data_IF_428621932893
#
_entry.id   IF_428621932893
#
_cell.length_a   1.000
_cell.length_b   1.000
_cell.length_c   1.000
_cell.angle_alpha   90.00
_cell.angle_beta   90.00
_cell.angle_gamma   90.00
#
_symmetry.space_group_name_H-M   'P 1'
#
loop_
_entity.id
_entity.type
_entity.pdbx_description
1 polymer ?
#
# COMPACT_ATOMS: atom_id res chain seq x y z
N UNK A 1 -21.34 36.94 33.68
CA UNK A 1 -22.03 35.42 33.34
C UNK A 1 -20.97 34.76 34.32
N UNK A 2 -21.87 33.76 34.62
CA UNK A 2 -21.04 32.70 35.13
C UNK A 2 -20.34 31.62 34.06
N UNK A 3 -19.34 31.03 34.09
CA UNK A 3 -18.51 30.27 33.18
C UNK A 3 -19.25 29.51 32.59
N UNK A 4 -19.95 28.37 33.00
CA UNK A 4 -20.71 27.51 32.04
C UNK A 4 -21.79 28.24 30.84
N UNK A 5 -21.99 29.61 31.77
CA UNK A 5 -22.93 30.61 30.51
C UNK A 5 -21.92 31.00 29.29
N UNK A 6 -20.79 31.50 29.89
CA UNK A 6 -19.59 31.36 28.94
C UNK A 6 -19.67 30.68 27.81
N UNK A 7 -19.14 29.54 28.28
CA UNK A 7 -19.10 28.19 27.39
C UNK A 7 -20.18 28.03 26.55
N UNK A 8 -21.40 27.91 27.11
CA UNK A 8 -22.32 28.13 26.03
C UNK A 8 -22.78 28.88 24.70
N UNK A 9 -22.36 30.09 25.42
CA UNK A 9 -22.88 31.27 24.79
C UNK A 9 -21.75 31.39 23.89
N UNK A 10 -20.29 31.24 23.75
CA UNK A 10 -19.13 31.58 22.84
C UNK A 10 -18.53 30.06 21.88
N UNK A 11 -19.32 29.04 22.04
CA UNK A 11 -18.73 28.09 22.27
C UNK A 11 -17.48 27.67 22.25
N UNK A 12 -17.22 27.68 23.66
CA UNK A 12 -16.10 26.87 23.55
C UNK A 12 -16.05 26.37 25.39
N UNK A 13 -15.06 25.52 25.74
CA UNK A 13 -15.03 24.32 26.75
C UNK A 13 -14.51 25.43 28.31
N UNK A 14 -15.43 24.58 28.93
CA UNK A 14 -14.72 25.40 30.12
C UNK A 14 -13.28 25.38 30.68
N UNK A 15 -12.57 24.00 30.27
CA UNK A 15 -11.37 23.65 30.69
C UNK A 15 -10.35 25.02 29.80
N UNK A 16 -11.31 25.13 28.77
CA UNK A 16 -10.68 26.48 27.69
C UNK A 16 -10.42 27.46 28.64
N UNK A 17 -11.61 27.90 29.15
CA UNK A 17 -11.53 29.36 29.62
C UNK A 17 -10.67 28.95 31.13
N UNK A 18 -11.05 28.22 31.98
CA UNK A 18 -9.43 27.81 32.83
C UNK A 18 -8.49 27.68 32.50
N UNK A 19 -8.00 27.33 31.54
CA UNK A 19 -6.71 27.83 30.74
C UNK A 19 -6.78 29.19 30.54
N UNK A 20 -7.41 29.70 29.66
CA UNK A 20 -7.09 31.57 29.35
C UNK A 20 -7.18 32.10 31.01
N UNK A 21 -7.53 31.68 31.98
CA UNK A 21 -7.58 32.48 33.10
C UNK A 21 -6.18 31.97 33.71
N UNK A 22 -5.96 30.40 33.60
CA UNK A 22 -4.24 30.37 34.04
C UNK A 22 -3.61 31.09 33.64
N UNK A 23 -3.31 30.89 32.50
CA UNK A 23 -2.65 31.57 31.40
C UNK A 23 -2.39 32.97 31.35
N UNK A 24 -3.32 33.97 32.13
CA UNK A 24 -3.66 35.25 32.27
C UNK A 24 -4.29 36.44 31.23
N UNK A 25 -4.58 35.17 30.23
CA UNK A 25 -5.18 35.84 29.20
C UNK A 25 -6.70 36.79 29.41
N UNK A 26 -7.07 36.04 30.46
CA UNK A 26 -8.59 36.35 30.73
C UNK A 26 -8.09 36.77 32.44
N UNK A 27 -8.81 37.89 33.03
CA UNK A 27 -8.84 38.14 34.73
C UNK A 27 -10.51 38.40 34.94
N UNK A 28 -11.22 37.29 35.01
CA UNK A 28 -12.50 37.80 35.56
C UNK A 28 -12.46 38.05 37.47
N UNK A 29 -13.31 39.10 37.59
CA UNK A 29 -13.94 39.11 38.57
C UNK A 29 -14.09 37.91 39.75
N UNK A 30 -13.59 37.45 40.69
CA UNK A 30 -13.67 36.43 41.57
C UNK A 30 -15.07 36.47 42.97
N UNK A 31 -15.91 37.33 42.95
CA UNK A 31 -16.66 37.11 44.17
C UNK A 31 -17.25 35.57 44.95
N UNK A 32 -16.75 35.55 46.27
CA UNK A 32 -17.20 34.48 46.79
C UNK A 32 -16.29 33.22 46.24
N UNK A 33 -15.14 33.42 45.28
CA UNK A 33 -14.24 32.16 45.16
C UNK A 33 -15.30 31.81 43.80
N UNK A 34 -16.30 32.53 42.99
CA UNK A 34 -16.55 31.87 41.62
C UNK A 34 -16.22 33.09 40.38
N UNK A 35 -15.92 32.61 39.62
CA UNK A 35 -15.54 33.47 38.48
C UNK A 35 -16.95 34.07 37.94
N UNK A 36 -16.74 35.26 37.45
CA UNK A 36 -18.34 35.83 37.39
C UNK A 36 -17.64 37.00 35.77
N UNK A 37 -17.77 35.97 34.87
CA UNK A 37 -17.74 37.28 33.54
C UNK A 37 -17.99 38.39 33.17
N UNK A 38 -17.62 39.39 33.64
CA UNK A 38 -17.79 40.74 33.57
C UNK A 38 -18.09 41.36 31.96
N UNK A 39 -18.69 42.35 31.61
CA UNK A 39 -18.43 42.95 30.30
C UNK A 39 -17.18 42.83 29.81
N UNK A 40 -16.18 43.86 30.50
CA UNK A 40 -14.95 43.46 30.03
C UNK A 40 -14.17 42.10 29.87
N UNK A 41 -14.06 41.19 30.38
CA UNK A 41 -14.12 39.98 30.16
C UNK A 41 -14.28 39.38 29.26
N UNK A 42 -15.88 39.85 29.01
CA UNK A 42 -16.52 38.99 27.80
C UNK A 42 -15.70 39.96 26.17
N UNK A 43 -15.37 40.74 26.55
CA UNK A 43 -14.73 41.94 25.29
C UNK A 43 -13.32 40.90 24.91
N UNK A 44 -12.68 41.19 26.36
CA UNK A 44 -11.41 40.31 26.14
C UNK A 44 -11.26 38.90 25.86
N UNK A 45 -12.34 37.67 26.05
CA UNK A 45 -12.81 36.88 25.45
C UNK A 45 -12.93 36.67 23.93
N UNK A 46 -13.96 37.78 23.26
CA UNK A 46 -14.25 37.80 22.02
C UNK A 46 -12.68 38.38 21.65
N UNK A 47 -11.86 39.33 21.72
CA UNK A 47 -10.78 39.33 20.75
C UNK A 47 -9.61 38.57 20.80
N UNK A 48 -9.71 37.54 22.27
CA UNK A 48 -8.82 36.46 21.95
C UNK A 48 -9.19 35.48 21.03
N UNK A 49 -10.41 35.04 20.75
CA UNK A 49 -11.48 34.68 20.06
C UNK A 49 -10.92 34.79 18.71
N UNK A 50 -10.84 36.08 18.61
CA UNK A 50 -10.71 36.94 16.96
C UNK A 50 -9.19 36.59 16.72
N UNK A 51 -8.08 36.53 17.40
CA UNK A 51 -6.84 36.55 17.42
C UNK A 51 -6.25 34.98 17.15
N UNK A 52 -7.46 34.09 17.59
CA UNK A 52 -6.87 32.53 17.58
C UNK A 52 -7.09 32.05 16.17
N UNK A 53 -8.45 32.82 15.59
CA UNK A 53 -9.07 32.33 14.38
C UNK A 53 -8.19 33.04 13.27
N UNK A 54 -7.35 33.91 13.85
CA UNK A 54 -5.94 34.95 13.15
C UNK A 54 -4.47 34.50 12.84
N UNK A 55 -4.75 32.60 13.55
CA UNK A 55 -3.74 32.10 14.13
C UNK A 55 -2.62 32.52 14.71
N UNK A 56 -3.23 33.32 15.29
CA UNK A 56 -2.28 34.00 16.81
C UNK A 56 -1.64 32.73 17.88
N UNK A 57 -0.93 32.39 18.35
CA UNK A 57 -0.63 31.60 19.58
C UNK A 57 -0.62 32.55 20.85
N UNK A 58 -1.27 31.82 21.96
CA UNK A 58 -1.42 32.09 23.12
C UNK A 58 -0.27 33.39 23.60
N UNK A 59 1.06 33.03 23.55
CA UNK A 59 2.08 33.87 23.62
C UNK A 59 1.84 35.13 22.89
N UNK A 60 1.44 35.33 21.56
CA UNK A 60 1.40 36.30 21.14
C UNK A 60 0.18 37.47 21.52
N UNK A 61 -1.26 36.47 21.64
CA UNK A 61 -2.27 37.07 22.15
C UNK A 61 -2.08 37.42 23.66
N UNK A 62 -1.07 36.72 24.82
CA UNK A 62 -0.53 37.50 26.23
C UNK A 62 0.02 38.98 25.68
N UNK A 63 0.85 39.20 24.85
CA UNK A 63 1.45 40.35 24.48
C UNK A 63 0.49 41.03 23.86
N UNK A 64 0.13 40.86 23.33
CA UNK A 64 -1.02 41.89 22.87
C UNK A 64 -2.55 42.89 24.10
N UNK A 65 -2.55 41.91 24.47
CA UNK A 65 -3.32 41.56 25.46
C UNK A 65 -3.05 42.91 27.14
N UNK A 66 -1.47 42.41 27.12
CA UNK A 66 -0.81 42.83 27.94
C UNK A 66 -0.44 44.23 27.54
N UNK A 67 -0.32 45.02 26.00
CA UNK A 67 -0.33 46.30 25.63
C UNK A 67 -1.79 47.02 25.53
N UNK A 68 -2.80 46.17 25.33
CA UNK A 68 -4.10 46.79 25.92
C UNK A 68 -4.36 47.23 27.13
N UNK A 69 -4.24 46.35 28.03
CA UNK A 69 -4.15 46.98 29.26
C UNK A 69 -3.69 48.00 30.02
N UNK A 70 -2.38 47.83 29.21
CA UNK A 70 -1.66 49.06 30.26
C UNK A 70 -1.57 50.37 29.52
N UNK A 71 -1.85 50.39 28.08
CA UNK A 71 -1.90 51.97 27.59
C UNK A 71 -3.45 51.68 27.21
N UNK A 72 -3.99 50.99 26.81
CA UNK A 72 -5.67 51.03 25.75
C UNK A 72 -4.80 51.09 24.56
N UNK A 73 -3.50 50.64 23.97
CA UNK A 73 -3.24 51.98 23.07
C UNK A 73 -3.75 53.01 21.84
N UNK A 74 -3.21 53.61 23.26
CA UNK A 74 -3.71 55.42 23.43
C UNK A 74 -1.97 55.73 22.58
N UNK A 75 -1.20 55.02 22.86
CA UNK A 75 0.17 55.54 22.11
C UNK A 75 0.27 55.02 20.77
N UNK A 76 0.62 56.29 20.22
CA UNK A 76 1.18 55.78 18.59
C UNK A 76 2.02 54.63 18.45
N UNK A 77 2.77 54.28 19.45
CA UNK A 77 3.90 53.24 19.50
C UNK A 77 3.22 52.08 19.74
N UNK A 78 2.51 51.74 20.43
CA UNK A 78 1.82 50.84 20.70
C UNK A 78 0.75 50.14 19.17
N UNK A 79 0.07 51.15 18.67
CA UNK A 79 -0.47 50.80 17.48
C UNK A 79 0.48 50.49 16.47
N UNK A 80 2.10 51.25 16.17
CA UNK A 80 2.36 50.65 15.05
C UNK A 80 3.17 49.36 15.43
N UNK A 81 3.43 48.82 16.69
CA UNK A 81 3.51 47.28 17.68
C UNK A 81 2.56 46.68 16.91
N UNK A 82 1.08 47.08 17.30
CA UNK A 82 0.28 45.97 17.06
C UNK A 82 -0.14 46.07 15.48
N UNK A 83 0.30 46.82 14.54
CA UNK A 83 0.33 46.83 13.27
C UNK A 83 1.24 45.78 12.43
N UNK A 84 2.37 46.08 13.11
CA UNK A 84 3.62 45.46 12.74
C UNK A 84 3.15 43.86 13.34
N UNK A 85 2.80 43.45 14.46
CA UNK A 85 2.12 41.91 14.55
C UNK A 85 1.09 41.20 13.64
N UNK A 86 0.26 42.21 13.11
CA UNK A 86 -0.69 41.56 11.90
C UNK A 86 0.18 41.52 10.24
N UNK A 87 1.16 42.60 10.20
CA UNK A 87 1.73 42.28 9.22
C UNK A 87 3.01 40.97 9.00
N UNK A 88 3.17 41.25 10.20
CA UNK A 88 3.97 39.61 10.30
C UNK A 88 3.59 38.74 9.84
N UNK A 89 2.26 38.45 10.87
CA UNK A 89 1.02 37.15 10.74
C UNK A 89 0.48 37.14 9.15
N UNK A 90 0.29 38.00 8.58
CA UNK A 90 0.12 38.01 7.45
C UNK A 90 0.78 37.37 6.01
N UNK A 91 2.72 37.88 6.62
CA UNK A 91 3.67 37.58 5.54
C UNK A 91 3.83 36.24 6.24
N UNK A 92 3.56 35.25 7.39
CA UNK A 92 3.82 34.10 7.33
C UNK A 92 2.27 33.33 6.62
N UNK A 93 1.20 34.14 6.68
CA UNK A 93 0.39 32.59 5.86
C UNK A 93 0.18 32.84 4.41
N UNK A 94 0.70 34.04 3.82
CA UNK A 94 1.12 34.33 2.78
C UNK A 94 2.44 32.93 2.16
N UNK A 95 3.49 32.99 3.01
CA UNK A 95 4.41 32.44 3.28
C UNK A 95 4.08 30.56 2.54
N UNK A 96 3.26 30.37 4.04
CA UNK A 96 2.45 28.87 3.84
C UNK A 96 2.08 28.70 3.01
N UNK A 97 1.06 29.59 2.22
CA UNK A 97 -0.02 29.13 1.18
C UNK A 97 0.74 29.12 0.11
N UNK A 98 2.12 29.84 -0.47
CA UNK A 98 2.42 29.86 -1.46
C UNK A 98 3.51 28.24 -1.42
N UNK A 99 4.02 27.42 0.11
CA UNK A 99 4.63 26.49 0.25
C UNK A 99 3.56 25.42 -0.35
N UNK A 100 2.29 25.60 0.22
CA UNK A 100 1.26 24.66 0.36
C UNK A 100 1.08 24.78 -1.53
N UNK A 101 0.66 25.52 -2.21
CA UNK A 101 0.80 25.35 -3.59
C UNK A 101 1.70 25.09 -4.08
N UNK A 102 2.96 24.95 -3.76
CA UNK A 102 4.14 24.34 -4.39
C UNK A 102 3.88 22.71 -4.35
N UNK A 103 3.51 22.46 -3.00
CA UNK A 103 3.37 21.40 -2.59
C UNK A 103 2.48 20.10 -3.40
N UNK A 104 1.25 20.94 -3.73
CA UNK A 104 -0.06 20.49 -4.12
C UNK A 104 0.73 20.36 -6.14
N UNK A 105 1.09 21.22 -6.89
CA UNK A 105 2.06 21.23 -7.66
C UNK A 105 2.92 20.23 -8.23
N UNK A 106 3.67 19.81 -7.07
CA UNK A 106 4.60 18.73 -6.60
C UNK A 106 4.03 17.27 -6.85
N UNK A 107 2.71 17.53 -5.78
CA UNK A 107 1.53 16.19 -6.08
C UNK A 107 1.28 15.89 -7.67
N UNK A 108 0.43 16.97 -8.21
CA UNK A 108 0.19 16.84 -9.28
C UNK A 108 0.93 16.03 -10.43
N UNK A 109 1.84 16.68 -10.51
CA UNK A 109 3.22 16.08 -11.61
C UNK A 109 3.30 14.36 -11.03
N UNK A 110 3.48 14.15 -9.70
CA UNK A 110 3.61 13.14 -9.26
C UNK A 110 2.33 11.83 -9.78
N UNK A 111 1.25 12.09 -9.78
CA UNK A 111 -0.53 12.01 -10.05
C UNK A 111 0.00 11.40 -11.22
N UNK A 112 0.62 12.55 -11.87
CA UNK A 112 0.92 12.30 -13.85
C UNK A 112 1.88 11.72 -14.11
N UNK A 113 2.92 11.38 -13.19
CA UNK A 113 3.68 10.23 -13.80
C UNK A 113 2.98 8.80 -13.61
N UNK A 114 2.06 8.57 -12.29
CA UNK A 114 1.14 7.37 -12.36
C UNK A 114 0.58 6.65 -13.40
N UNK A 115 1.21 6.04 -14.25
CA UNK A 115 0.21 5.68 -15.58
C UNK A 115 -0.57 4.17 -14.79
N UNK A 116 -1.73 4.84 -14.76
CA UNK A 116 -2.60 3.42 -14.28
C UNK A 116 -3.03 2.78 -16.11
N UNK A 117 -2.49 1.84 -16.20
CA UNK A 117 -2.86 0.69 -17.10
C UNK A 117 -3.96 0.64 -17.92
N UNK A 118 -5.00 1.49 -18.89
CA UNK A 118 -6.24 0.91 -18.84
C UNK A 118 -5.86 -0.38 -19.70
N UNK A 119 -6.86 -1.43 -18.88
CA UNK A 119 -7.29 -2.70 -19.12
C UNK A 119 -7.24 -3.15 -20.31
N UNK A 120 -6.75 -3.36 -20.97
CA UNK A 120 -6.50 -4.08 -22.48
C UNK A 120 -7.13 -5.81 -22.48
N UNK A 121 -8.00 -6.00 -23.29
CA UNK A 121 -8.69 -6.80 -23.14
C UNK A 121 -8.13 -7.97 -23.95
N UNK A 122 -6.87 -7.66 -24.95
CA UNK A 122 -5.66 -8.26 -25.44
C UNK A 122 -4.90 -9.49 -24.33
N UNK A 123 -4.71 -10.67 -24.69
CA UNK A 123 -4.07 -11.57 -23.63
C UNK A 123 -2.48 -11.58 -24.92
N UNK A 124 -1.61 -10.85 -24.65
CA UNK A 124 -0.16 -10.97 -25.29
C UNK A 124 0.13 -12.26 -25.22
N UNK A 125 0.13 -13.06 -23.87
CA UNK A 125 1.57 -14.23 -23.56
C UNK A 125 0.52 -15.80 -23.29
N UNK A 126 0.64 -16.65 -23.54
CA UNK A 126 -0.17 -17.81 -23.02
C UNK A 126 0.80 -18.77 -22.41
N UNK A 127 0.80 -19.99 -22.10
CA UNK A 127 1.37 -21.19 -22.47
C UNK A 127 2.30 -20.98 -23.50
N UNK A 128 3.72 -20.87 -22.97
CA UNK A 128 4.39 -21.14 -23.69
C UNK A 128 4.93 -22.74 -24.60
N UNK A 129 4.97 -22.88 -25.81
CA UNK A 129 5.33 -24.07 -26.57
C UNK A 129 6.66 -24.85 -26.14
N UNK A 130 7.43 -23.68 -25.85
CA UNK A 130 8.68 -24.26 -25.14
C UNK A 130 8.75 -25.30 -23.81
N UNK A 131 7.62 -24.60 -22.97
CA UNK A 131 7.06 -25.66 -21.57
C UNK A 131 6.43 -26.30 -21.88
N UNK A 132 5.35 -27.43 -23.00
CA UNK A 132 5.13 -28.34 -22.92
C UNK A 132 6.37 -29.70 -22.64
N UNK A 133 7.26 -29.67 -22.73
CA UNK A 133 7.87 -30.79 -22.79
C UNK A 133 8.47 -30.82 -21.27
N UNK A 134 8.19 -29.85 -20.18
CA UNK A 134 8.26 -30.04 -19.39
C UNK A 134 7.10 -30.43 -18.65
N UNK A 135 6.05 -30.40 -19.25
CA UNK A 135 4.73 -31.38 -18.23
C UNK A 135 4.79 -32.62 -18.59
N UNK A 136 4.33 -33.32 -17.38
CA UNK A 136 3.96 -34.90 -17.33
C UNK A 136 2.78 -35.19 -16.46
N UNK A 137 1.49 -36.08 -16.47
CA UNK A 137 0.74 -36.78 -15.52
C UNK A 137 1.09 -36.96 -13.86
N UNK A 138 0.82 -35.71 -13.36
CA UNK A 138 1.08 -36.10 -11.82
C UNK A 138 0.78 -37.34 -11.17
N UNK A 139 -0.22 -37.76 -12.08
CA UNK A 139 -0.86 -39.50 -11.39
C UNK A 139 -0.06 -40.98 -11.78
N UNK A 140 0.47 -40.45 -13.43
CA UNK A 140 1.47 -41.99 -13.65
C UNK A 140 2.56 -41.21 -14.40
N UNK A 141 3.17 -39.68 -14.65
CA UNK A 141 4.54 -39.84 -15.13
C UNK A 141 4.62 -39.52 -17.02
N UNK A 142 3.23 -40.62 -17.54
CA UNK A 142 3.49 -40.39 -18.87
C UNK A 142 2.91 -38.71 -19.39
N UNK A 143 3.40 -38.28 -20.57
CA UNK A 143 2.93 -37.57 -21.42
C UNK A 143 1.50 -37.35 -21.68
N UNK A 144 1.10 -35.98 -21.66
CA UNK A 144 0.10 -35.21 -21.68
C UNK A 144 -0.52 -35.13 -23.42
N UNK A 145 -1.84 -35.13 -23.75
CA UNK A 145 -2.04 -34.73 -24.63
C UNK A 145 -3.03 -33.71 -24.71
N UNK A 146 -3.22 -33.35 -25.80
CA UNK A 146 -3.81 -31.78 -25.66
C UNK A 146 -4.95 -32.02 -26.82
N UNK A 147 -5.76 -31.41 -26.47
CA UNK A 147 -7.58 -31.00 -27.23
C UNK A 147 -8.38 -29.83 -27.32
N UNK A 148 -8.86 -29.54 -28.37
CA UNK A 148 -9.53 -28.51 -28.45
C UNK A 148 -8.48 -26.92 -27.75
N UNK A 149 -7.32 -26.85 -29.00
CA UNK A 149 -6.26 -25.58 -28.75
C UNK A 149 -6.63 -24.59 -29.12
N UNK A 150 -6.83 -23.21 -28.96
CA UNK A 150 -6.69 -21.73 -29.41
C UNK A 150 -4.68 -21.81 -29.41
N UNK A 151 -4.03 -21.73 -30.09
CA UNK A 151 -3.02 -21.09 -30.02
C UNK A 151 -2.25 -20.22 -31.43
N UNK A 152 -0.65 -19.68 -31.22
CA UNK A 152 -0.29 -19.33 -32.21
C UNK A 152 1.26 -19.75 -32.26
N UNK A 153 1.71 -19.47 -32.99
CA UNK A 153 3.37 -20.29 -33.41
C UNK A 153 4.33 -19.97 -31.91
N UNK A 154 3.93 -19.17 -30.82
CA UNK A 154 4.32 -19.31 -29.76
C UNK A 154 3.53 -19.86 -28.38
N UNK A 155 2.54 -19.24 -28.06
CA UNK A 155 1.62 -19.62 -27.31
C UNK A 155 0.36 -20.15 -27.30
N UNK A 156 0.11 -20.96 -26.10
CA UNK A 156 -1.56 -21.53 -25.76
C UNK A 156 -2.06 -20.33 -24.65
N UNK A 157 -3.30 -20.11 -25.28
CA UNK A 157 -4.46 -19.50 -24.66
C UNK A 157 -5.33 -20.14 -24.20
N UNK A 158 -5.80 -20.92 -24.76
CA UNK A 158 -7.07 -22.68 -24.44
C UNK A 158 -6.63 -23.70 -25.26
N UNK A 159 -7.07 -25.04 -24.27
CA UNK A 159 -7.07 -26.14 -24.48
C UNK A 159 -6.86 -26.82 -23.43
N UNK A 160 -7.33 -28.12 -23.68
CA UNK A 160 -7.88 -29.10 -22.57
C UNK A 160 -6.56 -30.41 -22.80
N UNK A 161 -5.69 -30.69 -21.79
CA UNK A 161 -4.84 -30.77 -21.31
C UNK A 161 -5.07 -32.62 -20.45
N UNK A 162 -5.02 -33.82 -21.40
CA UNK A 162 -5.39 -35.45 -20.48
C UNK A 162 -4.28 -36.40 -20.84
N UNK A 163 -4.50 -37.52 -19.73
CA UNK A 163 -3.62 -38.20 -19.75
C UNK A 163 -4.63 -39.74 -20.16
N UNK A 164 -4.06 -40.67 -20.51
CA UNK A 164 -4.89 -41.61 -20.33
C UNK A 164 -5.07 -42.82 -18.96
N UNK A 165 -4.66 -42.39 -18.15
CA UNK A 165 -5.03 -42.49 -16.69
C UNK A 165 -6.63 -41.78 -15.93
N UNK A 166 -6.59 -40.56 -16.94
CA UNK A 166 -8.33 -40.12 -16.98
C UNK A 166 -7.74 -38.44 -16.03
N UNK A 167 -6.88 -38.23 -15.41
CA UNK A 167 -6.00 -36.75 -15.23
C UNK A 167 -6.41 -36.00 -15.93
N UNK A 168 -7.18 -34.76 -16.16
CA UNK A 168 -7.45 -33.80 -16.80
C UNK A 168 -6.86 -32.36 -16.34
N UNK A 169 -6.33 -31.53 -17.27
CA UNK A 169 -6.39 -29.70 -16.35
C UNK A 169 -6.35 -29.19 -17.93
N UNK A 170 -7.02 -27.98 -17.79
CA UNK A 170 -7.61 -26.88 -18.81
C UNK A 170 -6.10 -25.79 -19.00
N UNK A 171 -6.15 -25.20 -19.99
CA UNK A 171 -5.48 -23.87 -19.96
C UNK A 171 -7.06 -23.13 -20.72
N UNK A 172 -6.81 -22.17 -19.31
CA UNK A 172 -7.33 -20.45 -19.73
C UNK A 172 -6.94 -19.40 -19.47
N UNK A 173 -6.92 -18.44 -20.49
CA UNK A 173 -6.58 -17.04 -20.24
C UNK A 173 -5.34 -17.72 -20.30
N UNK A 174 -4.61 -17.84 -20.92
CA UNK A 174 -3.03 -18.64 -20.89
C UNK A 174 -1.71 -19.03 -19.46
N UNK A 175 -2.93 -19.49 -18.84
CA UNK A 175 -3.08 -20.00 -17.69
C UNK A 175 -3.20 -22.09 -17.39
N UNK A 176 -2.33 -22.88 -16.94
CA UNK A 176 -2.37 -24.19 -16.83
C UNK A 176 -3.31 -24.09 -15.68
N UNK A 177 -4.21 -24.40 -15.70
CA UNK A 177 -5.53 -24.87 -14.28
C UNK A 177 -5.60 -26.07 -14.80
N UNK A 178 -5.41 -26.77 -12.88
CA UNK A 178 -5.12 -28.35 -12.65
C UNK A 178 -6.53 -28.69 -12.42
N UNK A 179 -7.10 -29.91 -11.68
CA UNK A 179 -8.12 -29.82 -10.84
C UNK A 179 -8.01 -30.03 -9.85
N UNK A 180 -7.03 -29.47 -9.13
CA UNK A 180 -6.79 -29.45 -7.59
C UNK A 180 -7.11 -27.94 -7.17
N UNK A 181 -8.34 -27.37 -6.87
CA UNK A 181 -8.87 -26.41 -6.71
C UNK A 181 -8.73 -26.11 -5.29
N UNK A 182 -8.51 -25.08 -4.94
CA UNK A 182 -8.56 -24.24 -3.49
C UNK A 182 -9.93 -24.33 -2.95
N UNK A 183 -10.21 -25.04 -1.76
CA UNK A 183 -11.73 -25.42 -0.98
C UNK A 183 -11.81 -24.87 0.02
N UNK A 184 -10.80 -24.26 0.91
CA UNK A 184 -10.56 -23.37 2.45
C UNK A 184 -11.33 -22.50 2.03
N UNK A 185 -12.79 -21.88 2.35
CA UNK A 185 -13.01 -20.71 1.76
C UNK A 185 -12.81 -19.57 3.16
N UNK A 186 -12.02 -20.34 4.14
CA UNK A 186 -11.07 -18.98 4.77
C UNK A 186 -9.69 -18.35 3.96
N UNK A 187 -9.60 -19.39 3.31
CA UNK A 187 -8.15 -18.95 2.31
C UNK A 187 -8.35 -18.29 0.95
N UNK A 188 -8.64 -17.28 1.07
CA UNK A 188 -8.77 -16.29 0.00
C UNK A 188 -7.84 -15.16 -0.82
N UNK A 189 -8.06 -15.33 -2.19
CA UNK A 189 -6.66 -14.22 -2.97
C UNK A 189 -7.06 -12.51 -2.33
N UNK A 190 -5.92 -12.21 -1.66
CA UNK A 190 -5.77 -10.67 -1.27
C UNK A 190 -5.33 -9.95 -2.67
N UNK A 191 -6.07 -9.72 -3.68
CA UNK A 191 -6.01 -8.94 -4.88
C UNK A 191 -6.13 -7.57 -4.19
N UNK A 192 -6.38 -6.79 -3.13
CA UNK A 192 -6.44 -5.60 -2.69
C UNK A 192 -4.75 -5.55 -1.70
N UNK A 193 -4.24 -6.02 -1.60
CA UNK A 193 -3.00 -5.97 -1.20
C UNK A 193 -3.71 -5.30 0.71
N UNK A 194 -4.95 -5.52 1.02
CA UNK A 194 -5.27 -4.68 1.99
C UNK A 194 -4.34 -5.12 3.42
N UNK A 195 -3.99 -6.62 3.68
CA UNK A 195 -3.15 -7.17 4.95
C UNK A 195 -1.89 -6.36 4.94
N UNK A 196 -1.64 -5.69 3.85
CA UNK A 196 0.03 -5.12 3.81
C UNK A 196 -0.08 -3.72 3.70
N UNK A 197 -0.84 -2.56 4.08
CA UNK A 197 -1.25 -1.31 4.32
C UNK A 197 -0.63 -0.71 5.72
N UNK A 198 -0.55 -1.69 6.64
CA UNK A 198 0.07 -1.18 7.65
C UNK A 198 0.31 -2.46 8.47
N UNK A 199 1.41 -2.73 7.81
CA UNK A 199 2.43 -3.94 8.17
C UNK A 199 3.27 -3.17 9.45
N UNK A 200 3.44 -3.83 10.73
CA UNK A 200 4.25 -3.39 11.77
C UNK A 200 5.71 -3.07 11.08
N UNK A 201 6.84 -1.77 11.61
CA UNK A 201 7.90 -1.76 11.02
C UNK A 201 8.69 -3.00 11.18
N UNK A 202 9.09 -3.49 12.12
CA UNK A 202 9.89 -4.70 12.73
C UNK A 202 9.78 -5.74 11.34
N UNK A 203 8.44 -6.06 11.23
CA UNK A 203 7.68 -7.10 10.06
C UNK A 203 8.67 -6.74 8.84
N UNK A 204 8.30 -5.13 8.06
CA UNK A 204 8.67 -4.41 6.84
C UNK A 204 10.20 -5.02 7.03
N UNK A 205 10.68 -4.44 8.03
CA UNK A 205 12.31 -4.63 8.00
C UNK A 205 12.68 -5.91 8.08
N UNK A 206 12.04 -7.45 8.40
CA UNK A 206 12.61 -8.57 8.17
C UNK A 206 12.26 -8.94 6.96
N UNK A 207 11.13 -8.32 5.97
CA UNK A 207 10.85 -8.51 4.67
C UNK A 207 11.92 -8.16 3.74
N UNK A 208 12.33 -6.73 4.12
CA UNK A 208 13.28 -6.24 3.28
C UNK A 208 14.64 -6.98 3.54
N UNK A 209 14.96 -7.41 4.61
CA UNK A 209 16.05 -8.27 4.99
C UNK A 209 15.79 -9.52 3.89
N UNK A 210 15.14 -10.30 4.48
CA UNK A 210 15.00 -11.60 3.47
C UNK A 210 14.79 -11.26 2.00
N UNK A 211 13.75 -10.24 1.43
CA UNK A 211 14.33 -9.95 -0.15
C UNK A 211 15.99 -9.84 -0.80
N UNK A 212 16.48 -9.02 0.34
CA UNK A 212 18.42 -8.63 0.03
C UNK A 212 18.91 -10.20 -0.10
N UNK A 213 18.97 -10.40 0.98
CA UNK A 213 19.55 -12.19 0.61
C UNK A 213 19.02 -13.04 -0.41
N UNK A 214 17.41 -13.27 -0.24
CA UNK A 214 17.31 -13.89 -1.23
C UNK A 214 17.71 -13.34 -2.81
N UNK A 215 17.61 -12.17 -3.36
CA UNK A 215 18.43 -11.46 -4.25
C UNK A 215 19.94 -11.78 -4.30
N UNK A 216 20.61 -11.77 -3.52
CA UNK A 216 22.23 -12.19 -3.87
C UNK A 216 22.08 -13.68 -3.47
N UNK A 217 21.42 -14.66 -3.13
CA UNK A 217 21.32 -16.17 -3.23
C UNK A 217 20.99 -16.32 -4.99
N UNK A 218 20.24 -15.51 -5.03
CA UNK A 218 19.73 -15.81 -6.54
C UNK A 218 20.43 -15.65 -7.93
N UNK A 219 21.25 -14.27 -7.52
CA UNK A 219 22.42 -13.57 -8.56
C UNK A 219 23.79 -14.73 -8.40
N UNK A 220 23.91 -15.14 -6.96
CA UNK A 220 24.63 -16.18 -6.74
C UNK A 220 24.85 -17.24 -7.55
N UNK A 221 23.91 -17.61 -7.33
CA UNK A 221 23.28 -19.20 -7.93
C UNK A 221 22.93 -19.47 -9.76
N UNK A 222 23.51 -17.85 -10.14
CA UNK A 222 23.42 -17.77 -11.64
C UNK A 222 22.04 -18.39 -12.61
N UNK A 223 21.40 -17.81 -13.21
CA UNK A 223 20.12 -17.75 -13.52
C UNK A 223 20.35 -18.22 -14.98
N UNK A 224 21.51 -17.78 -15.79
CA UNK A 224 21.40 -18.36 -17.61
C UNK A 224 21.06 -19.75 -17.84
N UNK A 225 19.56 -19.79 -18.86
CA UNK A 225 19.66 -21.27 -19.07
C UNK A 225 18.97 -21.73 -18.07
N UNK A 226 18.28 -21.36 -17.15
CA UNK A 226 17.72 -22.73 -16.14
C UNK A 226 16.17 -22.42 -16.19
N UNK A 227 15.83 -23.48 -15.58
CA UNK A 227 14.06 -23.54 -15.57
C UNK A 227 14.03 -22.70 -13.90
N UNK A 228 13.30 -21.80 -14.07
CA UNK A 228 13.34 -21.22 -12.50
C UNK A 228 11.60 -21.12 -11.84
N UNK A 229 11.58 -21.62 -10.22
CA UNK A 229 9.97 -21.69 -9.99
C UNK A 229 10.09 -20.97 -9.20
N UNK A 230 8.78 -20.08 -8.73
CA UNK A 230 8.19 -19.76 -7.71
C UNK A 230 6.98 -20.44 -7.36
N UNK A 231 6.43 -20.62 -6.02
CA UNK A 231 5.56 -21.66 -5.54
C UNK A 231 4.61 -19.94 -5.04
N UNK A 232 3.36 -20.46 -4.89
CA UNK A 232 2.43 -19.57 -3.75
C UNK A 232 2.30 -17.99 -3.64
N UNK A 233 2.83 -17.51 -4.48
CA UNK A 233 2.79 -16.29 -4.81
C UNK A 233 2.14 -14.99 -4.41
N UNK A 234 0.80 -15.67 -3.43
CA UNK A 234 -0.16 -14.78 -3.05
C UNK A 234 -0.06 -13.81 -2.30
N UNK A 235 1.04 -14.28 -1.44
CA UNK A 235 1.39 -13.05 -0.51
C UNK A 235 2.62 -12.24 -0.87
N UNK A 236 3.47 -13.17 -1.57
CA UNK A 236 4.76 -11.95 -1.82
C UNK A 236 5.35 -12.85 -3.38
N UNK A 237 5.45 -12.00 -4.30
CA UNK A 237 5.97 -12.25 -5.56
C UNK A 237 6.96 -11.93 -5.80
N UNK A 238 8.19 -12.47 -5.77
CA UNK A 238 9.60 -12.09 -5.63
C UNK A 238 10.30 -12.05 -7.05
N UNK A 239 9.75 -13.18 -7.65
CA UNK A 239 10.15 -12.85 -9.46
C UNK A 239 9.16 -11.51 -9.79
N UNK A 240 8.26 -11.31 -9.61
CA UNK A 240 7.88 -10.38 -10.00
C UNK A 240 7.81 -8.63 -9.86
N UNK A 241 9.03 -8.39 -8.40
CA UNK A 241 9.82 -7.24 -8.04
C UNK A 241 11.00 -7.26 -8.42
N UNK A 242 11.33 -8.64 -9.33
CA UNK A 242 12.76 -8.02 -9.52
C UNK A 242 12.78 -8.34 -11.15
N UNK A 243 12.13 -8.64 -12.43
CA UNK A 243 12.07 -8.87 -13.17
C UNK A 243 13.52 -8.10 -13.90
N UNK A 244 14.22 -7.05 -13.73
CA UNK A 244 15.22 -6.69 -14.46
C UNK A 244 16.76 -7.07 -14.24
N UNK A 245 16.38 -8.33 -13.29
CA UNK A 245 17.32 -9.45 -13.27
C UNK A 245 17.44 -10.81 -13.59
N UNK A 246 15.91 -10.83 -14.76
CA UNK A 246 15.81 -12.24 -15.03
C UNK A 246 15.98 -12.21 -16.61
N UNK A 247 17.28 -13.33 -16.91
CA UNK A 247 17.46 -13.55 -18.10
C UNK A 247 16.87 -13.83 -19.03
N UNK A 248 16.09 -13.58 -19.89
CA UNK A 248 15.40 -14.14 -21.46
C UNK A 248 15.52 -15.05 -21.91
N UNK A 249 16.81 -16.07 -21.85
CA UNK A 249 16.93 -17.12 -22.15
C UNK A 249 16.90 -18.43 -20.79
N UNK A 250 16.31 -17.80 -19.82
CA UNK A 250 15.28 -18.83 -18.95
C UNK A 250 14.14 -18.89 -19.22
N UNK A 251 13.96 -20.08 -18.54
CA UNK A 251 11.77 -20.32 -18.06
C UNK A 251 11.73 -20.21 -17.30
N UNK A 252 10.52 -19.56 -16.62
CA UNK A 252 9.92 -19.44 -15.50
C UNK A 252 8.82 -20.30 -15.21
N UNK A 253 8.39 -20.69 -13.98
CA UNK A 253 7.11 -21.45 -14.14
C UNK A 253 6.92 -20.78 -12.34
N UNK A 254 5.20 -20.07 -12.60
CA UNK A 254 4.62 -19.73 -11.61
C UNK A 254 3.94 -20.39 -10.81
N UNK A 255 3.59 -20.48 -9.92
CA UNK A 255 2.81 -21.78 -9.11
C UNK A 255 1.83 -20.93 -7.94
N UNK A 256 0.41 -20.99 -8.16
CA UNK A 256 -0.43 -20.40 -7.11
C UNK A 256 -1.58 -21.15 -7.18
N UNK A 257 -2.12 -20.85 -5.67
CA UNK A 257 -3.65 -21.94 -5.91
C UNK A 257 -5.00 -20.86 -6.38
N UNK A 258 -4.29 -19.81 -6.32
CA UNK A 258 -5.62 -18.32 -6.91
C UNK A 258 -5.40 -18.52 -8.66
N UNK A 259 -6.31 -18.77 -9.49
CA UNK A 259 -6.23 -18.15 -11.03
C UNK A 259 -6.14 -16.59 -11.09
N UNK A 260 -6.88 -16.25 -10.10
CA UNK A 260 -7.17 -14.52 -10.45
C UNK A 260 -5.79 -13.52 -9.63
N UNK A 261 -4.89 -14.25 -8.85
CA UNK A 261 -3.77 -13.57 -8.29
C UNK A 261 -2.63 -14.33 -9.53
N UNK A 262 -3.12 -15.36 -9.96
CA UNK A 262 -1.62 -15.32 -11.82
C UNK A 262 -2.10 -14.27 -12.56
N UNK A 263 -3.82 -14.16 -13.14
CA UNK A 263 -3.86 -13.14 -13.77
C UNK A 263 -3.53 -11.92 -13.62
N UNK A 264 -3.77 -11.23 -12.57
CA UNK A 264 -3.71 -10.34 -12.31
C UNK A 264 -2.00 -10.49 -12.72
N UNK A 265 -0.86 -10.75 -12.30
CA UNK A 265 0.53 -10.75 -12.31
C UNK A 265 0.94 -10.83 -13.48
N UNK A 266 0.34 -12.14 -14.55
CA UNK A 266 0.56 -12.31 -15.73
C UNK A 266 0.46 -11.01 -16.99
N UNK A 267 -0.58 -9.90 -16.47
CA UNK A 267 -1.41 -9.09 -16.85
C UNK A 267 0.04 -7.84 -16.77
N UNK A 268 0.46 -7.80 -15.61
CA UNK A 268 1.60 -6.53 -15.30
C UNK A 268 2.66 -7.45 -15.83
N UNK A 269 3.61 -8.45 -15.53
CA UNK A 269 3.86 -8.59 -15.88
C UNK A 269 4.77 -8.92 -17.95
N UNK A 270 3.41 -9.07 -18.27
CA UNK A 270 3.40 -8.88 -19.57
C UNK A 270 3.29 -7.38 -20.52
N UNK A 271 3.55 -6.20 -19.36
CA UNK A 271 3.73 -4.86 -19.85
C UNK A 271 5.26 -4.61 -19.74
N UNK A 272 5.70 -4.86 -18.57
CA UNK A 272 7.20 -4.53 -17.89
C UNK A 272 8.08 -5.62 -18.92
N UNK A 273 7.99 -6.91 -19.35
CA UNK A 273 8.79 -7.96 -19.56
C UNK A 273 8.05 -9.00 -20.71
N UNK A 274 7.70 -8.39 -21.66
CA UNK A 274 6.38 -9.37 -22.32
C UNK A 274 7.84 -10.26 -22.92
N UNK A 275 9.07 -10.06 -23.17
CA UNK A 275 10.08 -11.24 -23.66
C UNK A 275 9.95 -12.52 -22.69
N UNK A 276 9.58 -12.42 -21.50
CA UNK A 276 9.70 -13.80 -20.73
C UNK A 276 8.99 -14.84 -21.36
N UNK A 277 9.68 -15.80 -20.74
CA UNK A 277 8.97 -17.13 -21.28
C UNK A 277 8.46 -17.61 -19.61
N UNK A 278 7.44 -17.56 -19.50
CA UNK A 278 6.32 -17.81 -18.22
C UNK A 278 5.41 -18.93 -18.34
N UNK A 279 5.17 -19.93 -17.46
CA UNK A 279 4.19 -20.88 -16.97
C UNK A 279 3.71 -20.72 -16.27
N UNK A 280 2.37 -19.97 -16.20
CA UNK A 280 1.28 -19.69 -14.85
C UNK A 280 0.92 -21.04 -15.02
N UNK A 281 0.38 -21.81 -13.13
CA UNK A 281 0.66 -22.79 -13.01
C UNK A 281 -0.99 -22.32 -12.26
N UNK A 282 -1.52 -22.85 -12.12
CA UNK A 282 -3.07 -22.97 -10.92
C UNK A 282 -3.14 -24.23 -10.31
N UNK A 283 -2.64 -24.72 -8.85
CA UNK A 283 -2.91 -25.71 -8.38
C UNK A 283 -3.02 -25.45 -6.85
N UNK A 284 -3.81 -25.65 -6.54
CA UNK A 284 -3.62 -25.92 -4.76
C UNK A 284 -2.99 -27.55 -4.01
N UNK A 285 -2.47 -28.42 -4.95
CA UNK A 285 -1.60 -29.31 -4.20
C UNK A 285 -0.58 -29.24 -4.61
N UNK A 286 0.09 -30.47 -3.76
CA UNK A 286 1.77 -30.40 -4.01
C UNK A 286 2.39 -30.90 -4.73
N UNK A 287 1.55 -31.72 -5.93
CA UNK A 287 1.73 -33.01 -7.28
C UNK A 287 1.33 -31.79 -8.45
N UNK A 288 1.86 -31.38 -8.75
CA UNK A 288 2.05 -30.26 -9.68
C UNK A 288 2.27 -31.38 -10.91
N UNK A 289 1.90 -31.10 -12.79
CA UNK A 289 1.94 -31.85 -13.69
C UNK A 289 3.21 -31.18 -14.53
N UNK A 290 4.49 -31.41 -13.30
CA UNK A 290 5.58 -30.97 -14.08
C UNK A 290 6.24 -32.74 -14.28
N UNK A 291 7.45 -32.86 -14.86
CA UNK A 291 8.06 -33.88 -15.11
C UNK A 291 9.63 -33.74 -14.11
N UNK A 292 9.62 -35.03 -13.03
CA UNK A 292 10.83 -34.85 -12.01
C UNK A 292 11.87 -34.23 -12.57
N UNK A 293 12.95 -33.58 -11.98
CA UNK A 293 13.79 -32.81 -11.23
C UNK A 293 13.57 -31.88 -13.30
N UNK A 294 12.91 -30.98 -13.44
CA UNK A 294 12.56 -29.98 -14.47
C UNK A 294 13.38 -28.82 -13.96
N UNK A 295 12.98 -28.61 -12.40
CA UNK A 295 12.84 -27.55 -12.13
C UNK A 295 15.20 -27.19 -11.55
N UNK A 296 15.20 -26.35 -11.74
CA UNK A 296 16.88 -26.04 -11.47
C UNK A 296 17.14 -25.18 -10.64
N UNK A 297 15.75 -24.21 -10.64
CA UNK A 297 16.26 -23.31 -9.31
C UNK A 297 14.40 -23.30 -8.60
N UNK A 298 14.62 -23.50 -7.35
CA UNK A 298 12.75 -23.13 -6.46
C UNK A 298 13.30 -21.85 -5.98
N UNK A 299 12.38 -21.18 -5.94
CA UNK A 299 12.21 -19.68 -4.93
C UNK A 299 11.43 -20.22 -4.28
N UNK A 300 11.38 -20.13 -3.05
CA UNK A 300 10.54 -20.11 -1.84
C UNK A 300 10.30 -18.79 -0.78
N UNK A 301 9.79 -17.83 -1.18
CA UNK A 301 9.79 -16.27 -0.43
C UNK A 301 8.06 -17.01 0.67
N UNK A 302 8.57 -17.23 2.08
CA UNK A 302 7.32 -17.73 2.44
C UNK A 302 6.45 -18.68 1.81
N UNK A 303 6.36 -18.84 0.90
CA UNK A 303 5.38 -20.21 0.14
C UNK A 303 5.06 -21.32 1.72
N UNK A 304 5.69 -21.66 1.76
CA UNK A 304 6.05 -23.00 2.61
C UNK A 304 5.08 -22.82 3.64
N UNK A 305 5.53 -21.63 4.41
CA UNK A 305 4.69 -21.14 5.57
C UNK A 305 3.06 -21.01 5.32
N UNK A 306 3.21 -19.99 4.33
CA UNK A 306 1.69 -20.03 3.69
C UNK A 306 1.01 -21.43 3.71
N UNK A 307 1.89 -22.37 2.97
CA UNK A 307 0.74 -23.51 2.51
C UNK A 307 0.44 -23.97 3.76
N UNK A 308 1.58 -24.38 4.25
CA UNK A 308 1.53 -25.38 5.77
C UNK A 308 0.19 -24.47 6.82
N UNK A 309 0.42 -22.85 7.06
CA UNK A 309 -0.41 -22.09 7.61
C UNK A 309 -2.47 -22.89 7.35
N UNK A 310 -2.06 -23.10 6.04
CA UNK A 310 -3.85 -23.34 5.66
C UNK A 310 -4.48 -24.66 4.98
N UNK A 311 -3.36 -25.52 5.44
CA UNK A 311 -3.10 -26.83 4.88
C UNK A 311 -2.64 -27.94 5.77
N UNK A 312 -3.26 -29.65 5.47
CA UNK A 312 -2.89 -30.71 6.64
C UNK A 312 -1.59 -31.14 5.84
N UNK A 313 -1.30 -31.03 5.13
CA UNK A 313 -0.27 -31.35 4.05
C UNK A 313 0.66 -30.42 3.97
N UNK A 314 2.53 -30.87 4.22
CA UNK A 314 3.40 -29.97 4.11
C UNK A 314 4.00 -30.11 2.46
N UNK A 315 4.28 -29.06 2.08
CA UNK A 315 4.92 -28.52 0.79
C UNK A 315 6.15 -29.33 0.17
N UNK A 316 7.03 -29.96 1.88
CA UNK A 316 8.13 -30.25 1.21
C UNK A 316 8.47 -32.14 2.15
N UNK A 317 7.12 -32.46 2.20
CA UNK A 317 7.51 -33.83 2.67
C UNK A 317 7.42 -34.86 1.38
#
# INVERSE_FOLDING_TARGET
>A
MRIGKVSQLYHISIDNLYYYIHYGLLVPPRPRGQYVFDEATCKDLEWILELKDLDFSLREIHILLSLKRVSGFADPQDLLELKEMYQNKRHLCLQEMAHKKEVADRLEKKIAELEIPASSPEEKTGVPLSMLPLLSCPCCGRDLSMKEVEMNHRYIWKGTLSCSCGYQAEIRHGILMTPNKNQNLQDAPDLTRELYKDLPPDLISLFQRSYNHMLKAMKEAGLQNKVICETYINAWFFIHNHLEYLPKNSRYIIIDKYPETLLMYKRLIEKQAPDLEILYLADSSTCFPLKPGCIDLHLDFFAANEHNFYHDTFLYE
#
